data_IF_729538573338
#
_entry.id   IF_729538573338
#
_cell.length_a   1.000
_cell.length_b   1.000
_cell.length_c   1.000
_cell.angle_alpha   90.00
_cell.angle_beta   90.00
_cell.angle_gamma   90.00
#
_symmetry.space_group_name_H-M   'P 1'
#
loop_
_entity.id
_entity.type
_entity.pdbx_description
1 polymer ?
#
# COMPACT_ATOMS: atom_id res chain seq x y z
N UNK A 1 114.63 -4.75 -47.86
CA UNK A 1 113.81 -4.98 -46.08
C UNK A 1 112.43 -4.44 -45.96
N UNK A 2 112.13 -3.09 -46.29
CA UNK A 2 111.08 -1.90 -45.79
C UNK A 2 109.96 -3.04 -46.97
N UNK A 3 110.27 -2.88 -48.08
CA UNK A 3 108.93 -2.98 -48.61
C UNK A 3 108.60 -5.03 -48.28
N UNK A 4 109.66 -5.82 -47.82
CA UNK A 4 108.48 -7.15 -47.56
C UNK A 4 108.38 -7.00 -46.21
N UNK A 5 108.52 -6.03 -45.46
CA UNK A 5 107.63 -5.51 -43.80
C UNK A 5 106.55 -5.20 -44.38
N UNK A 6 106.16 -4.19 -45.09
CA UNK A 6 105.23 -3.77 -45.92
C UNK A 6 104.32 -4.70 -46.22
N UNK A 7 104.63 -5.46 -47.31
CA UNK A 7 103.74 -6.71 -47.75
C UNK A 7 103.47 -7.12 -46.95
N UNK A 8 104.01 -7.89 -45.30
CA UNK A 8 104.01 -8.45 -44.18
C UNK A 8 102.74 -8.13 -43.61
N UNK A 9 102.71 -6.50 -43.02
CA UNK A 9 101.71 -5.98 -42.43
C UNK A 9 100.18 -6.47 -43.24
N UNK A 10 100.58 -5.20 -44.69
CA UNK A 10 99.28 -5.60 -45.68
C UNK A 10 98.37 -7.32 -45.46
N UNK A 11 99.47 -8.13 -45.00
CA UNK A 11 98.73 -9.08 -45.38
C UNK A 11 98.38 -10.24 -44.15
N UNK A 12 98.89 -9.25 -43.02
CA UNK A 12 98.65 -9.77 -41.28
C UNK A 12 97.33 -8.82 -41.47
N UNK A 13 96.78 -7.67 -42.12
CA UNK A 13 96.04 -6.41 -42.08
C UNK A 13 94.84 -7.41 -42.97
N UNK A 14 95.02 -7.85 -43.85
CA UNK A 14 93.70 -8.65 -44.61
C UNK A 14 93.68 -9.76 -44.24
N UNK A 15 94.38 -10.67 -43.41
CA UNK A 15 93.89 -11.58 -42.53
C UNK A 15 92.97 -11.25 -41.51
N UNK A 16 93.26 -10.64 -40.82
CA UNK A 16 92.44 -10.35 -39.74
C UNK A 16 91.08 -9.50 -39.77
N UNK A 17 90.82 -8.48 -41.10
CA UNK A 17 89.76 -8.05 -41.71
C UNK A 17 89.31 -9.27 -42.54
N UNK A 18 89.75 -10.18 -43.32
CA UNK A 18 88.80 -11.58 -43.14
C UNK A 18 88.23 -11.94 -42.09
N UNK A 19 89.05 -12.48 -40.85
CA UNK A 19 88.96 -12.97 -39.82
C UNK A 19 87.07 -12.04 -39.20
N UNK A 20 87.60 -11.16 -39.32
CA UNK A 20 86.44 -9.86 -38.78
C UNK A 20 85.08 -10.07 -39.57
N UNK A 21 85.44 -9.82 -41.04
CA UNK A 21 84.54 -10.32 -41.78
C UNK A 21 83.42 -11.43 -41.60
N UNK A 22 84.09 -12.62 -41.18
CA UNK A 22 83.35 -13.58 -40.93
C UNK A 22 82.75 -13.88 -39.66
N UNK A 23 83.30 -13.50 -38.73
CA UNK A 23 82.57 -13.07 -37.64
C UNK A 23 81.59 -12.07 -37.75
N UNK A 24 82.02 -11.24 -38.32
CA UNK A 24 80.30 -10.16 -38.36
C UNK A 24 79.00 -10.95 -38.96
N UNK A 25 79.57 -11.77 -40.08
CA UNK A 25 78.92 -12.98 -41.25
C UNK A 25 77.86 -13.68 -40.25
N UNK A 26 78.73 -14.37 -39.60
CA UNK A 26 78.08 -15.37 -38.63
C UNK A 26 77.38 -14.22 -37.41
N UNK A 27 77.56 -13.50 -36.76
CA UNK A 27 76.81 -12.61 -35.97
C UNK A 27 75.44 -12.28 -36.65
N UNK A 28 75.11 -11.62 -37.52
CA UNK A 28 74.00 -11.23 -38.77
C UNK A 28 73.67 -12.88 -39.23
N UNK A 29 74.23 -13.45 -39.28
CA UNK A 29 72.99 -15.16 -39.33
C UNK A 29 72.57 -15.38 -38.35
N UNK A 30 73.40 -15.26 -37.09
CA UNK A 30 72.72 -15.65 -35.62
C UNK A 30 71.22 -14.79 -35.43
N UNK A 31 71.49 -13.67 -35.50
CA UNK A 31 70.26 -12.22 -35.67
C UNK A 31 69.47 -12.27 -36.58
N UNK A 32 69.75 -13.11 -37.43
CA UNK A 32 68.53 -13.32 -38.73
C UNK A 32 67.73 -14.77 -38.10
N UNK A 33 68.38 -15.28 -37.26
CA UNK A 33 67.78 -16.65 -37.46
C UNK A 33 66.82 -16.60 -36.06
N UNK A 34 67.61 -15.43 -35.55
CA UNK A 34 66.96 -15.14 -34.07
C UNK A 34 65.28 -14.36 -34.61
N UNK A 35 65.57 -13.38 -35.39
CA UNK A 35 64.30 -12.72 -35.92
C UNK A 35 63.26 -13.21 -36.42
N UNK A 36 63.93 -14.56 -37.13
CA UNK A 36 62.47 -15.50 -37.58
C UNK A 36 62.24 -16.43 -36.66
N UNK A 37 62.89 -16.84 -35.88
CA UNK A 37 62.34 -17.52 -34.56
C UNK A 37 61.04 -16.70 -33.65
N UNK A 38 61.55 -15.44 -33.93
CA UNK A 38 60.51 -14.10 -33.43
C UNK A 38 59.16 -14.71 -34.00
N UNK A 39 59.34 -14.01 -35.27
CA UNK A 39 58.18 -13.90 -36.13
C UNK A 39 57.74 -15.13 -36.05
N UNK A 40 58.14 -16.79 -35.87
CA UNK A 40 57.52 -17.98 -35.86
C UNK A 40 56.23 -17.98 -34.55
N UNK A 41 57.30 -17.22 -33.24
CA UNK A 41 56.56 -17.30 -32.18
C UNK A 41 55.40 -16.47 -32.06
N UNK A 42 55.68 -15.12 -32.74
CA UNK A 42 54.38 -14.32 -33.27
C UNK A 42 53.29 -14.97 -34.13
N UNK A 43 53.36 -15.35 -34.66
CA UNK A 43 52.81 -15.97 -35.78
C UNK A 43 51.76 -17.35 -35.50
N UNK A 44 52.38 -17.86 -34.12
CA UNK A 44 51.68 -18.67 -33.79
C UNK A 44 50.79 -18.30 -32.30
N UNK A 45 51.37 -17.07 -31.82
CA UNK A 45 50.73 -16.22 -30.90
C UNK A 45 49.03 -15.25 -31.34
N UNK A 46 49.55 -15.11 -32.83
CA UNK A 46 48.31 -14.49 -33.48
C UNK A 46 47.39 -15.82 -34.04
N UNK A 47 47.66 -17.15 -34.33
CA UNK A 47 47.09 -18.36 -34.42
C UNK A 47 46.05 -18.92 -33.07
N UNK A 48 46.55 -18.61 -32.25
CA UNK A 48 46.26 -18.84 -30.73
C UNK A 48 45.23 -18.12 -31.02
N UNK A 49 45.71 -16.60 -30.61
CA UNK A 49 44.84 -15.31 -30.79
C UNK A 49 43.47 -15.22 -31.29
N UNK A 50 43.31 -15.75 -32.57
CA UNK A 50 42.36 -15.86 -33.64
C UNK A 50 41.46 -16.94 -33.10
N UNK A 51 41.77 -18.08 -32.49
CA UNK A 51 41.27 -19.50 -32.29
C UNK A 51 40.49 -19.24 -30.70
N UNK A 52 40.79 -18.38 -30.25
CA UNK A 52 40.27 -17.62 -28.55
C UNK A 52 39.16 -16.54 -28.88
N UNK A 53 39.48 -16.03 -30.07
CA UNK A 53 38.35 -14.75 -30.57
C UNK A 53 36.98 -15.58 -31.39
N UNK A 54 37.61 -16.73 -31.81
CA UNK A 54 36.17 -17.14 -32.57
C UNK A 54 35.82 -18.03 -31.11
N UNK A 55 36.55 -18.49 -30.36
CA UNK A 55 35.48 -19.75 -29.05
C UNK A 55 34.59 -18.41 -28.31
N UNK A 56 35.30 -17.32 -28.05
CA UNK A 56 34.96 -16.09 -27.35
C UNK A 56 33.91 -15.66 -27.47
N UNK A 57 34.19 -14.63 -28.94
CA UNK A 57 32.76 -14.11 -29.57
C UNK A 57 31.26 -14.99 -29.71
N UNK A 58 31.20 -16.34 -29.59
CA UNK A 58 30.23 -16.89 -29.52
C UNK A 58 29.50 -17.08 -27.87
N UNK A 59 30.20 -16.96 -26.97
CA UNK A 59 30.11 -16.76 -25.60
C UNK A 59 29.03 -15.78 -25.24
N UNK A 60 29.24 -14.33 -26.17
CA UNK A 60 28.70 -13.51 -25.42
C UNK A 60 27.80 -13.61 -26.45
N UNK A 61 27.10 -13.96 -26.72
CA UNK A 61 26.13 -13.91 -28.12
C UNK A 61 24.79 -15.24 -27.35
N UNK A 62 25.46 -16.03 -26.65
CA UNK A 62 24.50 -17.03 -25.82
C UNK A 62 24.69 -16.82 -24.52
N UNK A 63 25.15 -16.19 -23.76
CA UNK A 63 25.37 -15.28 -22.17
C UNK A 63 23.93 -14.29 -22.28
N UNK A 64 24.01 -13.09 -23.45
CA UNK A 64 23.22 -12.66 -23.92
C UNK A 64 21.95 -13.40 -24.14
N UNK A 65 21.43 -14.36 -24.96
CA UNK A 65 20.87 -15.23 -25.17
C UNK A 65 19.54 -15.57 -24.00
N UNK A 66 20.85 -16.41 -23.02
CA UNK A 66 20.54 -16.47 -21.32
C UNK A 66 20.22 -16.18 -20.77
N UNK A 67 20.51 -14.50 -20.81
CA UNK A 67 19.87 -13.52 -19.90
C UNK A 67 18.38 -13.13 -19.84
N UNK A 68 18.25 -12.99 -21.58
CA UNK A 68 17.30 -12.62 -22.06
C UNK A 68 15.87 -13.87 -21.50
N UNK A 69 16.38 -14.93 -21.72
CA UNK A 69 15.42 -16.38 -21.21
C UNK A 69 15.24 -16.40 -19.77
N UNK A 70 16.48 -15.95 -19.17
CA UNK A 70 16.32 -15.78 -17.59
C UNK A 70 15.30 -14.40 -17.37
N UNK A 71 15.40 -13.54 -17.75
CA UNK A 71 14.31 -12.49 -17.63
C UNK A 71 12.84 -12.48 -17.81
N UNK A 72 13.01 -13.46 -19.03
CA UNK A 72 11.74 -13.84 -19.97
C UNK A 72 11.02 -14.58 -18.55
N UNK A 73 11.61 -15.40 -18.10
CA UNK A 73 11.08 -16.95 -17.16
C UNK A 73 11.09 -15.49 -15.89
N UNK A 74 11.55 -15.12 -15.10
CA UNK A 74 10.88 -14.47 -14.14
C UNK A 74 9.67 -13.37 -14.09
N UNK A 75 9.84 -12.75 -15.49
CA UNK A 75 8.51 -12.64 -15.94
C UNK A 75 7.40 -13.04 -15.97
N UNK A 76 7.21 -14.34 -16.73
CA UNK A 76 6.39 -14.81 -16.54
C UNK A 76 5.74 -15.69 -15.34
N UNK A 77 6.98 -16.29 -14.25
CA UNK A 77 6.83 -16.46 -12.74
C UNK A 77 6.01 -15.38 -12.19
N UNK A 78 6.35 -14.33 -12.09
CA UNK A 78 5.89 -13.05 -10.97
C UNK A 78 4.35 -13.07 -12.07
N UNK A 79 4.03 -12.97 -13.34
CA UNK A 79 2.65 -12.97 -14.19
C UNK A 79 1.92 -13.89 -13.05
N UNK A 80 2.47 -15.11 -13.50
CA UNK A 80 1.96 -16.37 -12.56
C UNK A 80 1.50 -16.48 -11.45
N UNK A 81 2.41 -15.92 -10.55
CA UNK A 81 1.96 -15.84 -8.95
C UNK A 81 0.74 -14.81 -9.03
N UNK A 82 1.05 -13.70 -9.62
CA UNK A 82 -0.59 -12.40 -9.31
C UNK A 82 -1.64 -13.20 -9.63
N UNK A 83 -1.65 -14.09 -11.00
CA UNK A 83 -2.54 -15.07 -11.62
C UNK A 83 -3.57 -15.57 -10.18
N UNK A 84 -2.23 -16.39 -9.82
CA UNK A 84 -2.64 -17.38 -8.66
C UNK A 84 -3.11 -16.91 -7.62
N UNK A 85 -2.58 -15.54 -7.01
CA UNK A 85 -3.08 -14.69 -5.89
C UNK A 85 -4.84 -14.77 -5.88
N UNK A 86 -5.39 -13.93 -7.16
CA UNK A 86 -6.67 -13.87 -7.15
C UNK A 86 -7.74 -15.35 -7.24
N UNK A 87 -7.01 -16.28 -7.65
CA UNK A 87 -7.55 -17.87 -7.17
C UNK A 87 -7.67 -18.10 -6.33
N UNK A 88 -6.90 -17.98 -5.44
CA UNK A 88 -6.78 -17.95 -4.03
C UNK A 88 -7.18 -17.00 -2.85
N UNK A 89 -7.67 -16.18 -3.68
CA UNK A 89 -8.13 -14.74 -2.61
C UNK A 89 -9.55 -14.62 -1.91
N UNK A 90 -10.53 -15.56 -2.65
CA UNK A 90 -11.56 -16.23 -1.77
C UNK A 90 -11.57 -17.19 -0.70
N UNK A 91 -10.39 -18.05 -0.77
CA UNK A 91 -10.55 -19.18 -0.33
C UNK A 91 -9.83 -18.65 1.54
N UNK A 92 -8.71 -17.58 0.83
CA UNK A 92 -7.85 -17.19 2.03
C UNK A 92 -8.42 -16.05 2.90
N UNK A 93 -9.48 -15.23 2.55
CA UNK A 93 -10.45 -14.25 3.43
C UNK A 93 -11.82 -14.77 3.41
N UNK A 94 -11.99 -15.83 3.16
CA UNK A 94 -13.27 -16.65 3.56
C UNK A 94 -13.09 -16.40 4.95
N UNK A 95 -12.68 -17.03 6.20
CA UNK A 95 -12.82 -16.92 7.46
C UNK A 95 -12.80 -15.93 7.90
N UNK A 96 -11.85 -14.51 7.26
CA UNK A 96 -12.27 -13.13 7.94
C UNK A 96 -13.37 -12.62 7.84
N UNK A 97 -13.79 -12.95 6.32
CA UNK A 97 -15.32 -12.26 6.17
C UNK A 97 -16.07 -12.79 6.64
N UNK A 98 -16.23 -14.25 7.04
CA UNK A 98 -17.17 -15.24 7.58
C UNK A 98 -17.47 -14.62 9.36
N UNK A 99 -16.33 -14.62 10.10
CA UNK A 99 -15.88 -13.71 11.31
C UNK A 99 -16.99 -12.42 11.30
N UNK A 100 -17.13 -11.79 10.01
CA UNK A 100 -16.99 -10.59 10.39
C UNK A 100 -16.32 -9.48 11.21
N UNK A 101 -16.63 -7.81 10.65
CA UNK A 101 -16.12 -6.65 11.42
C UNK A 101 -15.51 -7.10 12.69
N UNK A 102 -14.60 -6.70 13.40
CA UNK A 102 -14.62 -6.52 14.95
C UNK A 102 -14.33 -4.90 14.73
N UNK A 103 -15.14 -4.47 15.82
CA UNK A 103 -15.78 -3.15 15.94
C UNK A 103 -14.82 -2.90 17.40
N UNK A 104 -14.24 -3.43 17.56
CA UNK A 104 -13.36 -3.04 19.10
C UNK A 104 -12.10 -2.29 19.13
N UNK A 105 -11.50 -2.16 18.00
CA UNK A 105 -10.37 -1.49 17.79
C UNK A 105 -10.01 -1.16 16.45
N UNK A 106 -9.70 0.15 15.67
CA UNK A 106 -9.77 0.76 14.87
C UNK A 106 -8.85 -0.16 13.87
N UNK A 107 -7.52 -0.80 14.18
CA UNK A 107 -6.64 -1.71 13.60
C UNK A 107 -8.10 -3.15 13.16
N UNK A 108 -8.42 -3.80 13.94
CA UNK A 108 -8.83 -4.80 13.61
C UNK A 108 -10.20 -4.64 12.70
N UNK A 109 -10.99 -3.46 12.67
CA UNK A 109 -11.59 -3.05 11.59
C UNK A 109 -10.99 -2.84 10.42
N UNK A 110 -9.92 -2.31 9.98
CA UNK A 110 -8.99 -2.07 9.00
C UNK A 110 -8.46 -3.08 8.31
N UNK A 111 -8.05 -4.13 9.24
CA UNK A 111 -7.61 -5.65 8.17
C UNK A 111 -9.09 -6.05 7.69
N UNK A 112 -10.39 -5.85 8.18
CA UNK A 112 -11.81 -6.20 7.39
C UNK A 112 -11.78 -5.29 6.11
N UNK A 113 -11.74 -3.94 5.98
CA UNK A 113 -11.98 -3.62 5.47
C UNK A 113 -10.73 -3.37 4.08
N UNK A 114 -9.49 -3.78 4.35
CA UNK A 114 -8.74 -4.00 3.44
C UNK A 114 -9.26 -5.31 2.74
N UNK A 115 -9.42 -6.33 3.27
CA UNK A 115 -9.91 -7.47 2.47
C UNK A 115 -11.11 -7.59 2.08
N UNK A 116 -11.99 -6.90 1.80
CA UNK A 116 -13.06 -6.41 0.87
C UNK A 116 -12.28 -5.47 -0.22
N UNK A 117 -11.61 -4.57 0.16
CA UNK A 117 -11.04 -4.27 -1.28
C UNK A 117 -10.21 -4.77 -2.12
N UNK A 118 -9.57 -6.19 -1.29
CA UNK A 118 -9.19 -6.51 -2.01
C UNK A 118 -9.78 -7.90 -2.61
N UNK A 119 -10.90 -8.06 -2.49
CA UNK A 119 -11.92 -9.31 -2.87
C UNK A 119 -12.84 -8.25 -3.91
N UNK A 120 -13.32 -7.19 -4.13
CA UNK A 120 -13.35 -5.65 -5.29
C UNK A 120 -12.12 -6.07 -6.17
N UNK A 121 -11.03 -6.13 -6.12
CA UNK A 121 -10.23 -6.07 -6.70
C UNK A 121 -9.63 -7.16 -7.49
N UNK A 122 -10.20 -8.26 -7.07
CA UNK A 122 -10.23 -9.71 -7.40
C UNK A 122 -11.44 -9.43 -8.10
N UNK A 123 -12.55 -9.25 -8.22
CA UNK A 123 -14.06 -9.05 -9.14
C UNK A 123 -13.46 -8.38 -10.19
N UNK A 124 -12.79 -6.97 -10.11
CA UNK A 124 -12.37 -6.60 -11.48
C UNK A 124 -11.38 -7.31 -12.36
N UNK A 125 -10.22 -7.78 -11.58
CA UNK A 125 -9.61 -8.49 -12.30
C UNK A 125 -10.34 -9.88 -13.25
N UNK A 126 -11.17 -10.43 -12.25
CA UNK A 126 -12.20 -11.64 -12.94
C UNK A 126 -13.18 -11.11 -13.96
N UNK A 127 -13.62 -9.83 -13.54
CA UNK A 127 -14.71 -9.23 -14.50
C UNK A 127 -14.23 -8.82 -15.90
N UNK A 128 -12.27 -8.63 -15.77
CA UNK A 128 -12.15 -7.96 -17.41
C UNK A 128 -11.78 -9.12 -17.98
N UNK A 129 -10.89 -10.45 -17.34
CA UNK A 129 -10.17 -11.10 -17.65
C UNK A 129 -11.10 -12.95 -18.02
N UNK A 130 -12.23 -12.94 -17.30
CA UNK A 130 -13.32 -14.30 -16.99
C UNK A 130 -14.30 -14.23 -16.53
N UNK A 131 -15.34 -13.19 -17.47
CA UNK A 131 -16.28 -12.68 -16.54
C UNK A 131 -17.45 -13.68 -16.19
N UNK A 132 -17.55 -15.34 -16.90
CA UNK A 132 -18.13 -16.36 -16.63
C UNK A 132 -17.26 -17.22 -15.76
N UNK A 133 -16.54 -17.19 -15.01
CA UNK A 133 -16.31 -18.22 -13.74
C UNK A 133 -16.46 -18.32 -12.90
N UNK A 134 -16.33 -19.48 -11.61
CA UNK A 134 -17.06 -19.84 -11.22
C UNK A 134 -16.57 -18.79 -9.79
N UNK A 135 -15.02 -18.85 -10.07
CA UNK A 135 -14.50 -17.84 -9.35
C UNK A 135 -14.75 -16.61 -8.82
N UNK A 136 -15.50 -15.95 -9.83
CA UNK A 136 -16.18 -14.77 -9.65
C UNK A 136 -17.49 -14.70 -9.11
N UNK A 137 -18.18 -15.94 -9.04
CA UNK A 137 -19.32 -16.32 -8.52
C UNK A 137 -18.76 -15.76 -6.81
N UNK A 138 -18.10 -17.27 -6.73
CA UNK A 138 -18.01 -17.25 -4.84
C UNK A 138 -17.05 -15.63 -4.66
N UNK A 139 -16.20 -15.34 -4.89
CA UNK A 139 -16.03 -13.87 -4.88
C UNK A 139 -16.92 -12.60 -4.64
N UNK A 140 -17.79 -12.81 -5.54
CA UNK A 140 -18.67 -11.66 -5.19
C UNK A 140 -20.33 -12.27 -4.28
N UNK A 141 -20.39 -13.15 -4.12
CA UNK A 141 -21.08 -14.09 -2.94
C UNK A 141 -20.60 -13.50 -1.51
N UNK A 142 -19.05 -14.17 -1.47
CA UNK A 142 -18.50 -13.86 -0.43
C UNK A 142 -18.46 -12.11 0.15
N UNK A 143 -17.52 -11.75 -0.55
CA UNK A 143 -17.97 -9.78 -0.95
C UNK A 143 -19.23 -9.31 -0.51
N UNK A 144 -20.31 -9.49 -1.39
CA UNK A 144 -21.56 -8.95 -0.86
C UNK A 144 -22.12 -9.17 0.58
N UNK A 145 -21.25 -10.69 1.04
CA UNK A 145 -21.92 -11.26 1.98
C UNK A 145 -21.05 -10.60 3.48
N UNK A 146 -19.98 -10.35 3.20
CA UNK A 146 -18.94 -9.34 4.02
C UNK A 146 -19.56 -7.77 3.72
N UNK A 147 -19.81 -7.25 3.04
CA UNK A 147 -21.10 -6.03 2.49
C UNK A 147 -21.83 -5.63 3.62
N UNK A 148 -22.53 -6.89 3.58
CA UNK A 148 -23.82 -6.86 4.77
C UNK A 148 -23.41 -7.06 5.84
N UNK A 149 -22.34 -8.02 6.27
CA UNK A 149 -21.96 -7.88 7.72
C UNK A 149 -21.60 -6.92 7.99
N UNK A 150 -20.32 -6.13 6.98
CA UNK A 150 -20.26 -4.65 7.82
C UNK A 150 -21.16 -3.52 7.34
N UNK A 151 -22.50 -3.62 6.84
CA UNK A 151 -23.66 -2.58 7.22
C UNK A 151 -24.30 -3.05 8.48
N UNK A 152 -24.57 -4.26 8.60
CA UNK A 152 -24.83 -4.80 10.36
C UNK A 152 -23.81 -4.41 10.91
N UNK A 153 -22.79 -4.37 11.28
CA UNK A 153 -22.24 -3.81 12.38
C UNK A 153 -21.98 -2.23 12.47
N UNK A 154 -21.98 -1.41 11.11
CA UNK A 154 -22.00 0.12 11.38
C UNK A 154 -23.57 0.26 12.22
N UNK A 155 -24.60 -0.73 11.84
CA UNK A 155 -26.00 -0.25 12.33
C UNK A 155 -25.97 -0.70 14.06
N UNK A 156 -25.33 -1.52 14.28
CA UNK A 156 -25.48 -2.48 15.76
C UNK A 156 -24.35 -0.99 16.61
N UNK A 157 -23.35 -0.24 16.09
CA UNK A 157 -22.39 0.71 16.26
C UNK A 157 -23.36 1.75 16.61
N UNK A 158 -24.18 2.51 15.63
CA UNK A 158 -25.27 3.67 15.52
C UNK A 158 -25.71 3.27 16.54
N UNK A 159 -26.96 2.24 16.67
CA UNK A 159 -27.29 2.13 17.84
C UNK A 159 -27.04 1.93 19.43
N UNK A 160 -26.06 1.29 19.86
CA UNK A 160 -25.08 1.36 20.85
C UNK A 160 -24.93 2.81 21.22
N UNK A 161 -24.45 3.73 20.16
CA UNK A 161 -23.80 4.86 20.71
C UNK A 161 -25.02 6.16 20.47
N UNK A 162 -26.05 5.93 19.77
CA UNK A 162 -27.38 6.60 19.95
C UNK A 162 -28.37 6.59 21.03
N UNK A 163 -28.61 7.41 22.04
CA UNK A 163 -29.58 8.10 22.77
C UNK A 163 -30.47 9.23 22.93
N UNK A 164 -31.66 9.34 23.37
CA UNK A 164 -31.70 10.43 23.63
C UNK A 164 -31.40 11.02 24.72
N UNK A 165 -31.41 12.79 24.35
CA UNK A 165 -30.30 13.47 25.26
C UNK A 165 -31.15 13.78 26.55
N UNK A 166 -30.91 13.71 27.95
CA UNK A 166 -31.58 14.41 28.79
C UNK A 166 -32.04 16.39 28.27
N UNK A 167 -32.76 17.28 29.07
CA UNK A 167 -32.91 17.92 29.17
C UNK A 167 -32.16 18.91 29.91
N UNK A 168 -31.62 18.57 30.73
CA UNK A 168 -30.36 18.94 32.11
C UNK A 168 -29.38 19.03 30.90
N UNK A 169 -28.90 17.60 30.05
CA UNK A 169 -27.55 17.49 29.01
C UNK A 169 -27.29 18.45 28.02
N UNK A 170 -29.04 18.88 27.58
CA UNK A 170 -29.30 19.73 26.99
C UNK A 170 -28.50 21.12 27.36
N UNK A 171 -28.96 21.79 28.57
CA UNK A 171 -29.20 22.70 29.07
C UNK A 171 -27.65 23.41 29.41
N UNK A 172 -27.24 22.06 30.17
CA UNK A 172 -25.40 22.18 30.43
C UNK A 172 -24.37 22.26 29.44
N UNK A 173 -25.17 21.67 28.31
CA UNK A 173 -23.73 21.94 26.73
C UNK A 173 -24.09 23.47 25.91
N UNK A 174 -25.53 24.07 26.34
CA UNK A 174 -25.96 25.44 26.14
C UNK A 174 -25.20 25.88 26.38
N UNK A 175 -25.03 26.53 28.19
CA UNK A 175 -24.41 26.92 28.50
C UNK A 175 -22.90 26.87 28.65
N UNK A 176 -22.05 25.39 28.72
CA UNK A 176 -20.85 25.73 27.85
C UNK A 176 -20.16 26.38 26.93
N UNK A 177 -21.35 26.38 25.42
CA UNK A 177 -21.13 27.07 24.30
C UNK A 177 -21.31 28.70 24.36
N UNK A 178 -22.40 29.39 25.34
CA UNK A 178 -22.22 30.51 26.05
C UNK A 178 -21.06 31.17 26.41
N UNK A 179 -20.02 30.40 27.31
CA UNK A 179 -19.01 30.47 27.86
C UNK A 179 -17.54 30.19 27.30
N UNK A 180 -17.52 29.77 26.01
CA UNK A 180 -16.81 29.51 25.01
C UNK A 180 -16.42 30.28 23.61
N UNK A 181 -16.04 31.40 24.56
CA UNK A 181 -15.70 32.32 22.96
C UNK A 181 -14.47 31.76 22.49
N UNK A 182 -14.14 31.54 21.34
CA UNK A 182 -13.66 31.53 20.23
C UNK A 182 -13.35 29.58 20.12
N UNK A 183 -12.96 28.91 18.61
CA UNK A 183 -12.40 27.64 18.13
C UNK A 183 -13.63 26.57 18.98
N UNK A 184 -14.55 26.33 17.67
CA UNK A 184 -15.03 24.60 17.48
C UNK A 184 -14.62 23.99 18.96
N UNK A 185 -15.32 23.88 19.79
CA UNK A 185 -15.70 22.97 20.75
C UNK A 185 -16.26 21.60 19.65
N UNK A 186 -15.38 20.58 19.76
CA UNK A 186 -15.79 18.95 19.41
C UNK A 186 -17.29 18.76 20.97
N UNK A 187 -17.90 18.81 20.51
CA UNK A 187 -19.36 18.44 21.48
C UNK A 187 -18.98 16.86 22.40
N UNK A 188 -17.75 17.02 23.12
CA UNK A 188 -17.28 15.87 23.85
C UNK A 188 -18.28 15.36 25.30
N UNK A 189 -19.21 16.27 24.94
CA UNK A 189 -19.85 16.82 26.36
C UNK A 189 -21.02 15.40 26.83
N UNK A 190 -21.29 14.75 25.94
CA UNK A 190 -22.64 14.10 25.82
C UNK A 190 -22.05 12.26 26.13
N UNK A 191 -22.01 11.95 27.31
CA UNK A 191 -22.19 10.77 27.46
C UNK A 191 -21.41 9.26 26.32
N UNK A 192 -20.19 9.91 26.47
CA UNK A 192 -19.42 8.69 26.02
C UNK A 192 -19.45 8.00 25.23
N UNK A 193 -19.19 7.96 23.72
CA UNK A 193 -18.54 7.16 22.69
C UNK A 193 -17.47 7.27 22.75
N UNK A 194 -16.20 6.37 23.06
CA UNK A 194 -14.98 5.97 23.19
C UNK A 194 -14.42 6.68 21.72
N UNK A 195 -13.73 7.22 21.87
CA UNK A 195 -12.64 7.95 20.31
C UNK A 195 -12.84 6.57 19.39
N UNK A 196 -12.40 5.58 20.04
CA UNK A 196 -12.12 4.02 19.58
C UNK A 196 -13.73 3.89 18.26
N UNK A 197 -14.71 3.87 19.29
CA UNK A 197 -16.00 3.51 18.40
C UNK A 197 -16.72 4.70 17.48
N UNK A 198 -15.76 6.16 17.63
CA UNK A 198 -16.33 7.24 17.02
C UNK A 198 -15.44 7.04 15.23
N UNK A 199 -14.28 6.47 15.78
CA UNK A 199 -13.28 6.29 15.02
C UNK A 199 -13.99 4.91 13.75
N UNK A 200 -14.18 4.07 14.24
CA UNK A 200 -14.99 2.93 13.98
C UNK A 200 -15.65 3.23 13.08
N UNK A 201 -16.78 3.91 13.45
CA UNK A 201 -18.07 4.01 12.77
C UNK A 201 -17.83 5.16 11.95
N UNK A 202 -16.33 6.13 11.88
CA UNK A 202 -16.17 6.79 10.87
C UNK A 202 -15.74 5.81 9.88
N UNK A 203 -15.20 5.18 9.92
CA UNK A 203 -13.77 3.92 8.89
C UNK A 203 -14.83 3.39 8.60
N UNK A 204 -15.96 2.66 8.49
CA UNK A 204 -17.18 1.72 8.77
C UNK A 204 -17.90 2.61 7.13
N UNK A 205 -18.75 3.95 7.90
CA UNK A 205 -19.09 4.78 6.78
C UNK A 205 -18.62 5.46 5.97
N UNK A 206 -17.11 5.71 5.70
CA UNK A 206 -16.50 6.19 4.74
C UNK A 206 -16.34 5.17 3.87
N UNK A 207 -16.08 3.98 3.95
CA UNK A 207 -15.58 3.06 2.66
C UNK A 207 -16.84 2.34 2.57
N UNK A 208 -18.33 2.68 3.41
CA UNK A 208 -19.44 2.07 2.78
C UNK A 208 -19.85 3.28 1.49
N UNK A 209 -19.34 4.36 2.31
CA UNK A 209 -19.72 5.33 1.01
C UNK A 209 -19.23 5.19 -0.41
N UNK A 210 -17.61 5.01 -0.18
CA UNK A 210 -16.72 4.71 -1.32
C UNK A 210 -17.30 3.39 -2.62
N UNK A 211 -17.92 2.40 -1.75
CA UNK A 211 -18.43 1.92 -2.68
C UNK A 211 -19.67 1.52 -2.42
N UNK A 212 -20.23 2.94 -2.85
CA UNK A 212 -21.66 3.03 -3.12
C UNK A 212 -23.02 2.79 -2.55
N UNK A 213 -22.67 2.43 -1.58
CA UNK A 213 -23.50 2.04 -0.29
C UNK A 213 -23.69 2.84 0.80
N UNK A 214 -23.73 4.02 0.62
CA UNK A 214 -23.35 5.32 1.79
C UNK A 214 -24.76 5.26 2.36
N UNK A 215 -24.13 4.95 3.68
CA UNK A 215 -25.67 4.28 5.28
C UNK A 215 -26.48 5.62 5.70
N UNK A 216 -26.79 6.45 4.41
CA UNK A 216 -28.13 7.39 5.14
C UNK A 216 -29.12 6.89 5.61
N UNK A 217 -29.45 5.81 5.43
CA UNK A 217 -30.87 4.90 5.58
C UNK A 217 -31.05 4.86 7.10
N UNK A 218 -29.62 4.08 7.29
CA UNK A 218 -29.62 3.59 9.07
C UNK A 218 -29.15 4.51 10.10
N UNK A 219 -28.44 5.69 9.11
CA UNK A 219 -28.26 6.90 9.83
C UNK A 219 -29.37 7.64 10.58
N UNK A 220 -30.10 7.87 9.80
CA UNK A 220 -31.41 8.74 10.07
C UNK A 220 -32.25 7.84 10.50
N UNK A 221 -32.63 6.58 10.50
CA UNK A 221 -33.24 5.52 10.78
C UNK A 221 -33.15 5.79 12.65
N UNK A 222 -32.04 5.92 13.05
CA UNK A 222 -31.35 5.32 14.29
C UNK A 222 -31.72 6.83 14.68
N UNK A 223 -30.72 7.93 14.79
CA UNK A 223 -30.75 9.08 15.14
C UNK A 223 -31.87 9.95 15.24
N UNK A 224 -32.55 9.85 13.89
CA UNK A 224 -33.60 11.04 13.72
C UNK A 224 -34.42 10.67 14.83
N UNK A 225 -35.34 9.50 15.08
CA UNK A 225 -36.23 9.21 16.38
C UNK A 225 -35.22 9.92 18.01
N UNK A 226 -33.93 9.37 17.94
CA UNK A 226 -33.20 9.68 19.26
C UNK A 226 -33.11 11.36 19.70
N UNK A 227 -32.94 12.38 18.34
CA UNK A 227 -33.03 13.16 18.38
C UNK A 227 -34.46 14.18 18.54
N UNK A 228 -35.51 13.28 17.62
CA UNK A 228 -36.99 14.06 18.04
C UNK A 228 -37.15 13.53 19.42
N UNK A 229 -36.77 12.66 19.75
CA UNK A 229 -37.26 12.49 21.96
C UNK A 229 -36.29 13.64 22.38
N UNK A 230 -35.53 13.53 21.95
CA UNK A 230 -34.38 15.03 23.12
C UNK A 230 -34.93 15.66 22.81
N UNK A 231 -34.91 16.64 21.84
CA UNK A 231 -36.44 17.81 21.35
C UNK A 231 -37.44 17.77 22.12
N UNK A 232 -38.45 16.72 22.24
CA UNK A 232 -40.14 17.05 22.61
C UNK A 232 -39.66 16.92 24.05
N UNK A 233 -38.31 15.97 25.19
CA UNK A 233 -38.66 16.21 26.28
C UNK A 233 -38.25 17.71 26.53
N UNK A 234 -37.12 18.42 25.69
CA UNK A 234 -36.47 19.51 26.54
C UNK A 234 -37.26 20.72 26.61
N UNK A 235 -38.65 20.66 25.10
CA UNK A 235 -39.32 21.51 25.26
C UNK A 235 -40.77 21.51 25.54
N UNK A 236 -40.48 20.14 26.74
CA UNK A 236 -41.97 19.84 27.52
C UNK A 236 -41.15 20.24 29.15
N UNK A 237 -39.65 19.86 29.38
CA UNK A 237 -39.16 20.80 30.51
C UNK A 237 -38.87 22.12 30.63
N UNK A 238 -39.31 22.69 29.23
CA UNK A 238 -38.68 24.66 29.51
C UNK A 238 -40.33 25.08 29.48
N UNK A 239 -41.15 24.11 28.62
CA UNK A 239 -43.01 24.63 29.64
C UNK A 239 -43.39 24.72 31.18
N UNK A 240 -42.70 23.54 31.72
CA UNK A 240 -43.06 23.16 33.07
C UNK A 240 -42.06 24.00 33.41
N UNK A 241 -40.63 24.07 33.40
CA UNK A 241 -40.12 25.25 34.21
C UNK A 241 -41.02 26.66 33.56
N UNK A 242 -41.29 27.02 32.80
CA UNK A 242 -42.20 28.40 32.36
C UNK A 242 -43.51 28.45 33.57
N UNK A 243 -44.40 27.21 33.54
CA UNK A 243 -44.97 27.38 34.40
C UNK A 243 -45.26 27.24 36.05
N UNK A 244 -43.97 26.48 36.46
CA UNK A 244 -43.87 26.76 37.46
C UNK A 244 -43.02 28.59 38.22
N UNK A 245 -42.56 28.81 37.44
CA UNK A 245 -42.06 30.28 37.33
C UNK A 245 -43.15 31.50 37.22
N UNK A 246 -44.34 30.86 37.22
CA UNK A 246 -45.51 31.97 37.06
C UNK A 246 -46.30 31.95 38.56
N UNK A 247 -46.31 33.05 39.37
CA UNK A 247 -46.55 32.97 40.78
C UNK A 247 -47.78 33.35 40.83
N UNK A 248 -48.92 33.04 40.28
CA UNK A 248 -50.47 33.14 40.00
C UNK A 248 -51.33 32.04 39.64
N UNK A 249 -51.04 31.58 40.78
CA UNK A 249 -52.24 30.09 41.17
C UNK A 249 -52.40 29.84 42.67
N UNK A 250 -51.98 30.49 43.81
CA UNK A 250 -51.99 30.44 44.95
C UNK A 250 -52.73 31.48 45.54
N UNK A 251 -53.94 31.38 45.51
CA UNK A 251 -54.36 32.32 46.13
C UNK A 251 -56.12 32.62 46.71
N UNK A 252 -56.84 31.91 47.43
CA UNK A 252 -58.12 32.19 47.74
C UNK A 252 -59.10 31.26 47.51
N UNK A 253 -59.11 29.75 48.48
CA UNK A 253 -60.30 28.77 48.62
C UNK A 253 -60.40 29.37 50.29
N UNK A 254 -61.02 30.93 49.93
CA UNK A 254 -61.19 31.10 51.56
C UNK A 254 -62.34 32.23 51.69
N UNK A 255 -63.71 32.46 51.93
CA UNK A 255 -64.46 33.54 51.73
C UNK A 255 -65.65 34.23 50.78
N UNK A 256 -66.49 33.00 50.59
CA UNK A 256 -67.91 33.78 50.21
C UNK A 256 -68.70 32.63 50.10
N UNK A 257 -69.94 32.35 50.90
CA UNK A 257 -71.33 32.51 51.22
C UNK A 257 -72.09 31.95 52.29
N UNK A 258 -71.56 32.69 53.46
CA UNK A 258 -72.71 32.26 54.42
C UNK A 258 -73.87 34.21 54.27
N UNK A 259 -74.96 33.93 54.22
CA UNK A 259 -75.91 34.50 53.95
C UNK A 259 -76.57 34.78 52.17
N UNK A 260 -77.77 33.98 52.24
CA UNK A 260 -78.86 34.26 52.06
C UNK A 260 -80.22 33.31 52.63
N UNK A 261 -80.53 33.85 54.26
CA UNK A 261 -81.93 33.60 54.78
C UNK A 261 -82.71 33.99 53.95
N UNK A 262 -84.05 33.60 53.35
CA UNK A 262 -85.21 33.42 53.11
C UNK A 262 -85.73 32.95 52.32
N UNK A 263 -86.23 32.02 52.98
CA UNK A 263 -87.83 31.38 52.38
C UNK A 263 -88.18 29.78 53.92
#
# INVERSE_FOLDING_TARGET
MYAVEKKFEIEMKLKREMTNMQELKASAKRSSALASDVCNVLGACEQRLQQLETAVLPLYGDTARLQQIHHNMERTVTALDHVINYYMVSRELSDLIQAGPHTGSSESLNMYLEALDKLAEAQNYFNKNNPQSVELENINQLYNAGVLKLESAFEDLLSRHTRPLSPTALMDMIALEEDSSVDSVSVSGSNSTCNSSLEAMRAAAAWLSAAGRAPATPLVAIRGPAALSSLTAFKDYLRSRSMAASPLMVRHSTYCFIYYILS
#
